data_IF_352620729276
#
_entry.id   IF_352620729276
#
_cell.length_a   1.000
_cell.length_b   1.000
_cell.length_c   1.000
_cell.angle_alpha   90.00
_cell.angle_beta   90.00
_cell.angle_gamma   90.00
#
_symmetry.space_group_name_H-M   'P 1'
#
loop_
_entity.id
_entity.type
_entity.pdbx_description
1 polymer ?
#
# COMPACT_ATOMS: atom_id res chain seq x y z
N UNK A 1 9.42 -2.69 0.77
CA UNK A 1 9.13 -4.25 0.63
C UNK A 1 8.60 -4.59 -0.99
N UNK A 2 8.48 -5.64 -1.51
CA UNK A 2 8.38 -5.84 -2.67
C UNK A 2 6.62 -6.47 -2.03
N UNK A 3 5.93 -6.17 -3.23
CA UNK A 3 4.48 -6.67 -3.80
C UNK A 3 4.08 -7.89 -2.62
N UNK A 4 4.99 -8.79 -2.65
CA UNK A 4 4.31 -10.25 -1.92
C UNK A 4 4.60 -9.57 -0.30
N UNK A 5 5.59 -8.78 -0.26
CA UNK A 5 6.21 -8.80 1.38
C UNK A 5 4.92 -8.22 1.77
N UNK A 6 4.28 -7.11 1.09
CA UNK A 6 3.36 -6.28 1.52
C UNK A 6 1.98 -7.30 1.85
N UNK A 7 1.84 -8.22 1.23
CA UNK A 7 0.48 -9.52 1.06
C UNK A 7 0.96 -9.88 2.41
N UNK A 8 1.88 -10.22 2.50
CA UNK A 8 1.96 -11.30 3.75
C UNK A 8 2.30 -10.62 4.61
N UNK A 9 2.31 -9.24 5.14
CA UNK A 9 2.25 -8.06 6.11
C UNK A 9 1.00 -8.15 6.36
N UNK A 10 0.13 -7.96 5.38
CA UNK A 10 -1.78 -7.33 5.46
C UNK A 10 -2.09 -8.90 6.07
N UNK A 11 -1.62 -10.45 5.36
CA UNK A 11 -2.36 -11.59 5.76
C UNK A 11 -1.50 -11.92 7.73
N UNK A 12 -0.72 -11.34 7.70
CA UNK A 12 0.00 -11.77 9.66
C UNK A 12 -0.87 -10.68 10.12
N UNK A 13 -1.79 -9.35 9.67
CA UNK A 13 -2.43 -8.51 10.79
C UNK A 13 -3.80 -8.61 10.24
N UNK A 14 -4.16 -9.97 9.90
CA UNK A 14 -5.76 -10.04 9.38
C UNK A 14 -6.33 -9.08 8.49
N UNK A 15 -5.92 -8.68 8.04
CA UNK A 15 -6.29 -8.07 7.04
C UNK A 15 -6.27 -8.10 5.11
N UNK A 16 -7.50 -7.76 4.81
CA UNK A 16 -7.56 -8.21 3.41
C UNK A 16 -7.72 -6.81 2.66
N UNK A 17 -7.28 -7.38 1.31
CA UNK A 17 -7.29 -6.34 0.42
C UNK A 17 -8.85 -5.92 0.53
N UNK A 18 -10.14 -6.16 0.29
CA UNK A 18 -11.57 -6.38 0.17
C UNK A 18 -11.67 -5.21 1.41
N UNK A 19 -11.53 -5.50 2.74
CA UNK A 19 -11.32 -5.18 3.93
C UNK A 19 -11.20 -3.92 3.61
N UNK A 20 -9.85 -3.23 3.71
CA UNK A 20 -9.26 -2.11 3.56
C UNK A 20 -9.90 -1.67 2.50
N UNK A 21 -10.44 -1.81 1.33
CA UNK A 21 -10.81 -1.12 -0.19
C UNK A 21 -12.23 -0.51 0.77
N UNK A 22 -12.78 -1.18 1.26
CA UNK A 22 -14.13 -0.79 1.97
C UNK A 22 -13.77 0.36 3.34
N UNK A 23 -12.75 0.08 3.92
CA UNK A 23 -12.14 1.20 4.79
C UNK A 23 -11.57 2.62 4.61
N UNK A 24 -11.20 2.32 3.13
CA UNK A 24 -10.47 3.34 2.60
C UNK A 24 -10.98 4.22 1.75
N UNK A 25 -12.39 3.48 1.44
CA UNK A 25 -13.98 3.84 0.69
C UNK A 25 -12.77 4.09 -0.79
N UNK A 26 -12.57 3.17 -1.58
CA UNK A 26 -11.97 3.33 -2.67
C UNK A 26 -11.92 1.89 -3.68
N UNK A 27 -11.74 1.50 -4.91
CA UNK A 27 -12.24 0.23 -5.43
C UNK A 27 -10.75 -0.87 -4.62
N UNK A 28 -11.42 -1.69 -4.81
CA UNK A 28 -10.53 -2.98 -4.57
C UNK A 28 -9.10 -2.82 -5.66
N UNK A 29 -9.41 -2.77 -6.62
CA UNK A 29 -8.34 -2.84 -8.03
C UNK A 29 -7.80 -1.70 -7.66
N UNK A 30 -8.14 -0.62 -7.44
CA UNK A 30 -7.00 0.20 -7.29
C UNK A 30 -6.22 0.46 -5.98
N UNK A 31 -6.78 -0.57 -4.80
CA UNK A 31 -5.91 -0.88 -3.73
C UNK A 31 -4.88 -1.85 -4.02
N UNK A 32 -5.24 -3.28 -4.86
CA UNK A 32 -4.83 -4.01 -5.83
C UNK A 32 -3.65 -3.61 -6.68
N UNK A 33 -3.70 -2.46 -7.45
CA UNK A 33 -2.80 -2.18 -8.32
C UNK A 33 -1.76 -0.87 -7.68
N UNK A 34 -1.57 -0.57 -6.79
CA UNK A 34 -1.33 0.60 -5.24
C UNK A 34 -0.21 -0.55 -4.93
N UNK A 35 -0.43 -1.91 -4.12
CA UNK A 35 0.30 -2.85 -3.85
C UNK A 35 0.94 -3.83 -4.96
N UNK A 36 0.69 -3.90 -5.96
CA UNK A 36 1.39 -4.22 -7.07
C UNK A 36 2.09 -3.29 -8.08
N UNK A 37 2.40 -2.01 -7.18
CA UNK A 37 3.35 -1.21 -7.79
C UNK A 37 3.31 -0.56 -9.26
N UNK A 38 1.72 -1.21 -10.01
CA UNK A 38 1.31 -0.94 -11.28
C UNK A 38 0.35 0.56 -11.45
N UNK A 39 0.08 1.04 -10.29
CA UNK A 39 -0.01 2.36 -10.69
C UNK A 39 -0.10 3.12 -8.96
N UNK A 40 0.66 4.22 -9.18
CA UNK A 40 0.69 5.00 -8.17
C UNK A 40 -0.82 5.72 -7.69
N UNK A 41 -1.29 5.77 -6.67
CA UNK A 41 -2.28 6.35 -5.67
C UNK A 41 -1.88 6.91 -4.48
N UNK A 42 -1.34 8.26 -4.29
CA UNK A 42 -0.47 8.57 -3.38
C UNK A 42 -1.36 9.11 -1.93
N UNK A 43 -2.69 9.23 -2.31
CA UNK A 43 -3.63 8.82 -1.19
C UNK A 43 -3.84 7.29 -0.55
N UNK A 44 -3.82 6.21 -1.62
CA UNK A 44 -3.67 4.93 -0.90
C UNK A 44 -2.42 4.46 -0.34
N UNK A 45 -1.20 4.98 -0.59
CA UNK A 45 0.02 4.56 -0.74
C UNK A 45 0.14 5.47 1.12
N UNK A 46 -0.56 6.56 1.15
CA UNK A 46 -0.33 7.25 2.59
C UNK A 46 -1.04 6.42 3.48
N UNK A 47 -2.55 6.04 3.24
CA UNK A 47 -3.22 5.36 4.05
C UNK A 47 -3.16 4.02 4.48
N UNK A 48 -2.88 3.24 2.96
CA UNK A 48 -1.81 1.82 3.81
C UNK A 48 -0.50 2.17 5.16
N UNK A 49 0.45 2.74 4.88
CA UNK A 49 1.54 3.07 5.36
C UNK A 49 0.74 3.45 6.46
N UNK A 50 -0.12 4.31 6.69
CA UNK A 50 -0.42 4.41 8.12
C UNK A 50 -1.30 3.46 8.91
N UNK A 51 -1.85 2.43 8.36
CA UNK A 51 -2.64 1.54 8.47
C UNK A 51 -1.71 0.14 9.43
N UNK A 52 -0.57 -0.46 8.34
CA UNK A 52 0.54 -0.98 8.75
C UNK A 52 1.48 -0.20 9.99
N UNK A 53 1.47 0.84 10.63
CA UNK A 53 2.42 1.51 11.09
C UNK A 53 4.12 2.02 10.59
N UNK A 54 3.80 2.26 9.31
CA UNK A 54 4.85 2.54 8.81
C UNK A 54 4.87 3.17 7.72
N UNK A 55 6.02 4.20 7.59
CA UNK A 55 5.90 5.26 6.27
C UNK A 55 5.94 4.59 5.26
N UNK A 56 5.61 5.62 4.05
CA UNK A 56 5.39 5.01 2.58
C UNK A 56 7.03 4.80 2.18
N UNK A 57 7.89 5.61 2.66
CA UNK A 57 9.25 4.84 2.26
C UNK A 57 9.57 3.40 2.86
N UNK A 58 9.38 3.40 3.97
CA UNK A 58 9.21 1.84 4.45
C UNK A 58 8.33 0.99 3.87
N UNK A 59 7.69 1.37 3.35
CA UNK A 59 6.58 0.42 2.70
C UNK A 59 6.88 0.39 1.38
N UNK A 60 6.49 1.12 0.63
CA UNK A 60 6.83 0.97 -1.20
C UNK A 60 8.29 1.44 -1.35
N UNK A 61 9.36 1.81 -0.60
CA UNK A 61 10.92 2.32 -1.26
C UNK A 61 10.80 3.51 -2.55
N UNK A 62 9.94 4.03 -1.88
CA UNK A 62 9.76 5.75 -2.50
C UNK A 62 11.37 6.38 -1.98
N UNK A 63 12.00 6.10 -2.69
CA UNK A 63 13.30 7.33 -2.53
C UNK A 63 12.86 8.45 -3.20
N UNK A 64 12.65 9.55 -2.72
CA UNK A 64 12.10 10.87 -3.97
C UNK A 64 13.46 10.75 -4.56
N UNK A 65 13.16 10.74 -6.22
CA UNK A 65 13.65 10.62 -7.18
C UNK A 65 14.34 12.36 -6.83
N UNK A 66 14.73 12.58 -6.01
CA UNK A 66 15.91 14.06 -6.29
C UNK A 66 15.81 14.11 -7.35
N UNK A 67 15.33 15.20 -8.11
CA UNK A 67 16.20 15.97 -9.68
C UNK A 67 17.27 16.17 -9.24
N UNK A 68 17.95 15.43 -10.28
CA UNK A 68 19.25 15.30 -10.60
C UNK A 68 19.48 14.80 -12.07
#
# INVERSE_FOLDING_TARGET
MSPIEIRVLLLRQGLTIEGLAQEFGCYRQQLSMTINRRRVYPHLRAKLAKKLGLTIEQLFGEQSRKAA
#
